data_IF_103149836843
#
_entry.id   IF_103149836843
#
_cell.length_a   1.000
_cell.length_b   1.000
_cell.length_c   1.000
_cell.angle_alpha   90.00
_cell.angle_beta   90.00
_cell.angle_gamma   90.00
#
_symmetry.space_group_name_H-M   'P 1'
#
loop_
_entity.id
_entity.type
_entity.pdbx_description
1 polymer ?
#
# COMPACT_ATOMS: atom_id res chain seq x y z
N UNK A 1 -11.33 25.50 -9.95
CA UNK A 1 -9.98 25.59 -8.73
C UNK A 1 -9.40 24.18 -8.99
N UNK A 2 -8.27 23.88 -9.12
CA UNK A 2 -7.20 22.63 -9.58
C UNK A 2 -8.08 21.87 -8.43
N UNK A 3 -8.23 20.78 -8.38
CA UNK A 3 -8.24 19.56 -7.66
C UNK A 3 -7.00 17.98 -7.72
N UNK A 4 -6.33 17.98 -6.34
CA UNK A 4 -5.45 17.36 -6.62
C UNK A 4 -5.44 16.21 -5.86
N UNK A 5 -4.93 15.13 -5.69
CA UNK A 5 -4.59 13.92 -5.03
C UNK A 5 -3.07 13.84 -4.12
N UNK A 6 -2.91 13.52 -2.87
CA UNK A 6 -4.25 12.51 -2.48
C UNK A 6 -5.93 13.25 -1.77
N UNK A 7 -6.48 13.16 -2.51
CA UNK A 7 -8.03 13.46 -1.85
C UNK A 7 -8.37 13.15 -0.57
N UNK A 8 -8.91 14.01 0.31
CA UNK A 8 -9.35 12.77 1.69
C UNK A 8 -10.95 14.24 1.59
N UNK A 9 -11.46 12.74 2.05
CA UNK A 9 -12.77 13.15 2.55
C UNK A 9 -13.61 12.83 4.07
N UNK A 10 -13.80 13.75 4.70
CA UNK A 10 -14.26 13.35 6.19
C UNK A 10 -15.70 13.26 5.85
N UNK A 11 -16.39 12.34 6.54
CA UNK A 11 -17.88 12.21 7.42
C UNK A 11 -18.22 13.54 8.06
N UNK A 12 -19.47 14.19 8.20
CA UNK A 12 -19.98 15.32 8.82
C UNK A 12 -19.54 14.57 10.23
N UNK A 13 -19.63 13.25 10.80
CA UNK A 13 -19.94 12.72 11.85
C UNK A 13 -18.47 13.16 12.78
N UNK A 14 -17.41 12.17 11.54
CA UNK A 14 -15.84 12.44 11.54
C UNK A 14 -15.58 13.48 12.30
N UNK A 15 -15.95 14.83 11.40
CA UNK A 15 -15.61 16.05 11.57
C UNK A 15 -16.32 16.71 12.48
N UNK A 16 -17.26 16.55 13.11
CA UNK A 16 -18.08 16.82 14.47
C UNK A 16 -16.98 16.24 15.41
N UNK A 17 -16.86 15.32 14.95
CA UNK A 17 -15.75 14.12 16.46
C UNK A 17 -14.75 15.24 16.56
N UNK A 18 -14.00 15.71 15.60
CA UNK A 18 -12.92 16.42 15.57
C UNK A 18 -12.89 17.54 16.50
N UNK A 19 -13.63 18.49 16.11
CA UNK A 19 -14.07 19.64 16.21
C UNK A 19 -14.40 19.34 17.72
N UNK A 20 -14.93 18.64 18.61
CA UNK A 20 -15.47 18.33 19.92
C UNK A 20 -14.21 17.65 20.66
N UNK A 21 -13.43 17.22 19.77
CA UNK A 21 -11.95 16.18 20.48
C UNK A 21 -10.39 16.93 20.06
N UNK A 22 -10.31 18.01 19.75
CA UNK A 22 -8.91 18.29 19.00
C UNK A 22 -7.78 17.11 19.81
N UNK A 23 -7.25 17.02 18.72
CA UNK A 23 -6.07 15.88 18.95
C UNK A 23 -5.15 16.51 19.83
N UNK A 24 -4.55 15.99 21.21
CA UNK A 24 -3.27 16.62 22.04
C UNK A 24 -2.55 16.62 20.47
N UNK A 25 -1.38 18.15 20.71
CA UNK A 25 -0.39 18.56 19.98
C UNK A 25 0.65 17.75 19.31
N UNK A 26 0.41 16.80 17.75
CA UNK A 26 0.84 16.02 17.27
C UNK A 26 2.88 16.83 17.38
N UNK A 27 3.05 17.91 17.32
CA UNK A 27 4.95 17.78 17.71
C UNK A 27 5.02 17.40 19.07
N UNK A 28 4.48 17.31 20.13
CA UNK A 28 4.74 17.42 21.52
C UNK A 28 5.10 15.51 21.23
N UNK A 29 3.89 14.61 20.83
CA UNK A 29 4.07 13.32 20.72
C UNK A 29 4.70 12.54 19.49
N UNK A 30 5.37 13.30 18.25
CA UNK A 30 6.64 13.31 17.85
C UNK A 30 7.82 13.32 18.58
N UNK A 31 8.05 14.57 19.13
CA UNK A 31 8.87 14.35 19.96
C UNK A 31 9.11 13.56 20.86
N UNK A 32 8.20 13.06 21.61
CA UNK A 32 7.97 11.63 22.34
C UNK A 32 8.63 10.72 21.59
N UNK A 33 7.92 10.40 20.60
CA UNK A 33 8.71 9.26 19.77
C UNK A 33 9.97 9.37 19.20
N UNK A 34 10.38 10.96 18.61
CA UNK A 34 11.78 10.77 18.49
C UNK A 34 12.94 10.75 19.64
N UNK A 35 12.48 10.97 20.92
CA UNK A 35 13.46 10.80 22.00
C UNK A 35 13.48 9.19 22.78
N UNK A 36 12.21 8.46 22.47
CA UNK A 36 12.26 7.08 22.64
C UNK A 36 12.81 6.25 20.84
N UNK A 37 13.84 6.35 20.97
CA UNK A 37 14.39 5.98 19.52
C UNK A 37 13.99 4.46 19.64
N UNK A 38 13.30 3.78 19.05
CA UNK A 38 12.82 2.53 18.57
C UNK A 38 14.13 1.96 17.97
N UNK A 39 14.94 1.48 18.63
CA UNK A 39 16.02 0.47 17.48
C UNK A 39 14.57 -0.32 17.38
N UNK A 40 14.44 0.15 15.88
CA UNK A 40 14.11 -0.89 14.59
C UNK A 40 15.10 -1.84 14.42
N UNK A 41 14.62 -3.45 14.73
CA UNK A 41 15.83 -4.27 14.38
C UNK A 41 16.40 -4.47 13.07
N UNK A 42 17.51 -4.92 12.92
CA UNK A 42 18.75 -4.69 11.65
C UNK A 42 17.85 -4.86 10.44
N UNK A 43 17.17 -6.59 11.18
CA UNK A 43 16.47 -7.11 9.96
C UNK A 43 15.92 -6.29 8.53
N UNK A 44 15.33 -4.97 8.93
CA UNK A 44 14.60 -4.64 7.50
C UNK A 44 15.52 -3.74 6.83
N UNK A 45 16.74 -3.16 7.10
CA UNK A 45 17.61 -2.69 6.82
C UNK A 45 19.07 -3.75 5.83
N UNK A 46 18.91 -4.57 6.54
CA UNK A 46 19.63 -5.26 5.86
C UNK A 46 18.76 -6.74 4.59
N UNK A 47 17.79 -6.54 4.80
CA UNK A 47 17.22 -7.45 3.71
C UNK A 47 16.85 -6.93 2.48
N UNK A 48 16.47 -4.93 2.58
CA UNK A 48 17.08 -4.71 1.00
C UNK A 48 18.24 -5.02 0.05
N UNK A 49 19.50 -5.12 0.90
CA UNK A 49 20.35 -5.01 1.08
C UNK A 49 21.11 -5.99 0.19
N UNK A 50 20.59 -6.91 1.10
CA UNK A 50 21.18 -8.05 0.69
C UNK A 50 20.61 -9.16 -0.78
N UNK A 51 19.06 -8.69 -0.79
CA UNK A 51 18.68 -8.95 -2.43
C UNK A 51 18.94 -7.78 -3.59
N UNK A 52 19.93 -6.64 -3.37
CA UNK A 52 20.15 -6.36 -4.33
C UNK A 52 21.38 -6.58 -4.60
N UNK A 53 22.34 -6.98 -3.52
CA UNK A 53 23.33 -7.47 -4.06
C UNK A 53 23.28 -8.63 -4.47
N UNK A 54 22.32 -9.31 -4.38
CA UNK A 54 22.68 -10.77 -4.91
C UNK A 54 21.87 -10.55 -6.54
N UNK A 55 21.18 -9.85 -6.49
CA UNK A 55 20.59 -9.58 -7.85
C UNK A 55 22.19 -8.85 -8.71
N UNK A 56 22.66 -8.52 -8.01
CA UNK A 56 24.10 -7.84 -8.98
C UNK A 56 24.87 -8.63 -9.31
N UNK A 57 25.18 -9.38 -7.65
CA UNK A 57 26.09 -10.66 -7.74
C UNK A 57 25.27 -11.60 -9.39
N UNK A 58 24.18 -12.25 -9.44
CA UNK A 58 23.88 -12.54 -10.10
C UNK A 58 23.94 -12.03 -11.46
N UNK A 59 23.46 -10.93 -11.93
CA UNK A 59 23.89 -9.92 -12.80
C UNK A 59 25.25 -10.15 -13.18
N UNK A 60 26.52 -10.22 -12.24
CA UNK A 60 27.77 -10.13 -12.54
C UNK A 60 28.29 -11.38 -13.45
N UNK A 61 27.98 -12.73 -12.82
CA UNK A 61 28.22 -14.30 -13.34
C UNK A 61 27.76 -14.02 -14.25
N UNK A 62 26.19 -13.56 -15.14
CA UNK A 62 25.71 -13.85 -16.22
C UNK A 62 26.43 -12.70 -17.45
N UNK A 63 26.51 -11.66 -17.13
CA UNK A 63 27.57 -10.75 -17.97
C UNK A 63 29.08 -11.51 -18.14
N UNK A 64 29.80 -12.05 -17.22
CA UNK A 64 30.99 -12.29 -17.22
C UNK A 64 31.18 -13.71 -17.73
N UNK A 65 30.85 -14.79 -18.08
CA UNK A 65 30.06 -15.86 -18.74
C UNK A 65 29.78 -15.34 -20.23
N UNK A 66 29.06 -14.74 -20.34
CA UNK A 66 28.92 -14.04 -22.05
C UNK A 66 29.86 -13.48 -22.52
N UNK A 67 30.92 -12.99 -21.85
CA UNK A 67 32.07 -12.12 -22.77
C UNK A 67 33.31 -13.08 -23.06
N UNK A 68 33.05 -14.52 -22.40
CA UNK A 68 34.17 -15.71 -22.42
C UNK A 68 33.43 -16.23 -23.62
N UNK A 69 32.00 -16.43 -23.46
CA UNK A 69 31.71 -17.44 -24.67
C UNK A 69 32.01 -16.88 -25.79
N UNK A 70 32.24 -15.39 -26.31
CA UNK A 70 32.25 -14.65 -27.59
C UNK A 70 33.95 -15.19 -28.30
N UNK A 71 34.81 -15.57 -27.56
CA UNK A 71 36.02 -15.41 -27.95
C UNK A 71 35.83 -17.10 -28.90
N UNK A 72 35.37 -17.99 -28.39
CA UNK A 72 35.68 -19.73 -28.19
C UNK A 72 34.76 -20.21 -28.96
N UNK A 73 34.52 -19.48 -30.33
CA UNK A 73 33.73 -20.09 -31.45
C UNK A 73 34.49 -20.59 -32.72
N UNK A 74 35.65 -20.36 -32.53
CA UNK A 74 36.79 -20.63 -34.23
C UNK A 74 37.35 -21.82 -34.04
N UNK A 75 37.65 -22.79 -32.63
CA UNK A 75 37.84 -24.02 -32.72
C UNK A 75 37.84 -24.92 -32.00
N UNK A 76 37.37 -26.21 -32.04
CA UNK A 76 37.25 -27.70 -31.20
C UNK A 76 35.99 -27.54 -30.80
N UNK A 77 35.76 -28.83 -30.49
CA UNK A 77 34.02 -29.05 -29.59
C UNK A 77 34.02 -28.76 -28.55
N UNK A 78 34.14 -27.78 -28.13
CA UNK A 78 34.14 -26.83 -26.76
C UNK A 78 32.56 -27.11 -26.42
N UNK A 79 31.77 -27.54 -27.35
CA UNK A 79 30.44 -27.66 -26.92
C UNK A 79 29.94 -28.72 -25.81
N UNK A 80 30.58 -30.10 -25.23
CA UNK A 80 30.51 -30.48 -24.39
C UNK A 80 30.72 -30.55 -23.16
N UNK A 81 31.70 -29.32 -22.95
CA UNK A 81 32.22 -28.67 -21.96
C UNK A 81 30.54 -28.13 -21.07
N UNK A 82 30.56 -27.03 -22.44
CA UNK A 82 29.01 -25.97 -21.97
C UNK A 82 27.88 -26.92 -21.70
N UNK A 83 27.56 -28.25 -22.11
CA UNK A 83 26.43 -28.94 -21.37
C UNK A 83 27.35 -29.27 -19.79
N UNK A 84 27.91 -29.85 -19.96
CA UNK A 84 28.73 -29.65 -18.46
C UNK A 84 28.33 -28.97 -17.32
N UNK A 85 28.83 -27.82 -17.54
CA UNK A 85 28.66 -26.72 -16.80
C UNK A 85 27.02 -26.55 -16.81
N UNK A 86 26.68 -26.42 -17.81
CA UNK A 86 24.94 -25.99 -17.75
C UNK A 86 24.16 -27.03 -16.78
N UNK A 87 24.58 -28.17 -17.08
CA UNK A 87 24.28 -29.05 -16.07
C UNK A 87 24.30 -28.95 -14.16
N UNK A 88 25.60 -28.65 -13.84
CA UNK A 88 26.07 -28.23 -12.87
C UNK A 88 25.13 -26.68 -12.41
N UNK A 89 25.26 -25.91 -13.32
CA UNK A 89 24.30 -24.77 -12.73
C UNK A 89 22.72 -24.73 -12.78
N UNK A 90 22.19 -26.12 -13.31
CA UNK A 90 20.91 -25.97 -13.23
C UNK A 90 20.78 -27.42 -11.51
N UNK A 91 21.38 -28.22 -11.18
CA UNK A 91 22.15 -28.53 -9.94
C UNK A 91 21.76 -28.05 -9.53
N UNK A 92 22.98 -27.21 -9.12
CA UNK A 92 23.04 -25.45 -7.94
C UNK A 92 21.63 -24.83 -7.79
N UNK A 93 20.84 -24.65 -9.39
CA UNK A 93 19.29 -23.78 -9.30
C UNK A 93 18.46 -24.93 -8.50
N UNK A 94 18.19 -25.96 -8.38
CA UNK A 94 17.56 -27.17 -7.85
C UNK A 94 18.19 -27.14 -6.58
N UNK A 95 18.70 -27.24 -5.46
CA UNK A 95 19.98 -27.38 -4.85
C UNK A 95 19.54 -26.21 -3.83
N UNK A 96 19.43 -25.12 -4.56
CA UNK A 96 19.14 -23.66 -3.94
C UNK A 96 17.60 -23.44 -3.29
N UNK A 97 17.03 -24.06 -4.42
CA UNK A 97 15.38 -24.09 -4.20
C UNK A 97 14.93 -24.89 -3.27
N UNK A 98 15.28 -26.36 -2.79
CA UNK A 98 15.52 -26.81 -1.81
C UNK A 98 15.95 -26.32 -0.64
N UNK A 99 17.02 -25.58 -0.27
CA UNK A 99 17.66 -25.27 0.91
C UNK A 99 16.39 -24.17 1.28
N UNK A 100 15.82 -23.34 -0.11
CA UNK A 100 14.69 -22.10 0.49
C UNK A 100 13.10 -23.14 0.98
N UNK A 101 13.19 -24.40 0.65
CA UNK A 101 11.52 -25.32 1.48
C UNK A 101 12.28 -25.71 3.34
N UNK A 102 13.64 -25.68 3.54
CA UNK A 102 13.89 -26.07 4.67
C UNK A 102 14.05 -25.11 5.72
N UNK A 103 14.15 -23.81 5.25
CA UNK A 103 14.12 -22.47 6.39
C UNK A 103 13.39 -22.53 6.82
N UNK A 104 11.45 -23.03 6.65
CA UNK A 104 10.70 -22.16 6.65
C UNK A 104 10.13 -23.76 8.10
N UNK A 105 10.52 -24.38 8.66
CA UNK A 105 10.67 -25.31 9.68
C UNK A 105 11.00 -25.86 11.05
N UNK A 106 11.46 -24.73 11.25
CA UNK A 106 11.23 -24.43 13.48
C UNK A 106 11.76 -23.17 14.06
N UNK A 107 10.58 -22.77 14.78
CA UNK A 107 11.23 -22.36 16.18
C UNK A 107 10.15 -21.95 17.01
N UNK A 108 9.97 -22.87 17.66
CA UNK A 108 9.08 -22.34 19.09
C UNK A 108 9.84 -21.66 20.19
N UNK A 109 9.27 -20.54 20.76
CA UNK A 109 10.04 -19.50 21.44
C UNK A 109 10.78 -20.22 22.82
N UNK A 110 12.05 -18.91 22.89
CA UNK A 110 12.02 -18.83 24.27
C UNK A 110 11.53 -17.51 24.70
N UNK A 111 11.11 -17.54 26.03
CA UNK A 111 11.00 -16.80 27.11
C UNK A 111 11.72 -15.77 27.33
N UNK A 112 11.71 -14.43 26.49
CA UNK A 112 12.25 -13.09 26.66
C UNK A 112 11.26 -12.52 27.15
N UNK A 113 11.41 -11.69 28.01
CA UNK A 113 10.37 -11.01 28.71
C UNK A 113 9.39 -9.77 28.05
N UNK A 114 8.45 -9.88 27.99
CA UNK A 114 6.65 -9.34 27.61
C UNK A 114 6.61 -7.92 28.07
N UNK A 115 7.54 -7.02 28.85
CA UNK A 115 6.96 -6.12 29.52
C UNK A 115 7.48 -4.73 29.07
N UNK A 116 8.22 -4.77 27.96
CA UNK A 116 9.00 -3.89 27.35
C UNK A 116 8.11 -3.34 26.24
N UNK A 117 7.14 -4.21 25.36
CA UNK A 117 6.36 -3.96 24.27
C UNK A 117 5.23 -3.01 24.87
N UNK A 118 4.37 -3.65 25.83
CA UNK A 118 3.27 -3.28 26.09
C UNK A 118 2.83 -1.84 26.78
N UNK A 119 4.44 -1.33 27.14
CA UNK A 119 4.71 0.17 27.47
C UNK A 119 4.76 1.08 26.48
N UNK A 120 5.32 0.64 25.13
CA UNK A 120 5.63 1.39 24.06
C UNK A 120 4.04 1.49 23.12
N UNK A 121 3.43 0.94 23.08
CA UNK A 121 2.24 0.34 22.52
C UNK A 121 1.07 1.40 22.99
N UNK A 122 1.35 0.99 24.59
CA UNK A 122 -0.41 2.11 24.93
C UNK A 122 0.66 3.78 25.10
N UNK A 123 2.00 4.30 24.83
CA UNK A 123 2.28 5.16 24.67
C UNK A 123 2.01 6.05 23.03
N UNK A 124 1.70 5.00 22.30
CA UNK A 124 1.52 5.43 20.67
C UNK A 124 0.20 5.38 20.62
N UNK A 125 -0.59 5.05 21.30
CA UNK A 125 -2.69 4.53 21.27
C UNK A 125 -2.88 5.86 22.13
N UNK A 126 -4.13 6.40 21.80
CA UNK A 126 -5.10 7.04 22.84
C UNK A 126 -6.34 6.69 23.55
N UNK A 127 -6.32 5.21 23.93
CA UNK A 127 -7.79 4.25 24.13
C UNK A 127 -8.84 4.99 24.61
N UNK A 128 -8.67 5.74 25.44
CA UNK A 128 -10.01 6.54 25.74
C UNK A 128 -10.76 7.73 24.84
N UNK A 129 -10.02 7.98 23.76
CA UNK A 129 -10.03 9.09 22.00
C UNK A 129 -10.59 7.69 21.51
N UNK A 130 -10.13 6.46 21.01
CA UNK A 130 -10.71 5.40 20.55
C UNK A 130 -12.08 4.99 21.16
N UNK A 131 -12.57 4.97 22.02
CA UNK A 131 -13.23 4.31 22.52
C UNK A 131 -14.43 5.46 22.29
N UNK A 132 -14.21 6.31 22.77
CA UNK A 132 -15.32 8.22 22.79
C UNK A 132 -15.73 7.59 21.22
N UNK A 133 -14.68 7.49 20.23
CA UNK A 133 -14.35 7.20 18.33
C UNK A 133 -15.65 6.28 18.03
N UNK A 134 -15.31 5.16 18.65
CA UNK A 134 -16.07 3.92 18.52
C UNK A 134 -17.74 4.19 19.30
N UNK A 135 -17.61 4.54 20.48
CA UNK A 135 -19.20 5.09 20.72
C UNK A 135 -19.94 5.99 19.96
N UNK A 136 -19.21 7.04 19.26
CA UNK A 136 -19.79 7.74 18.38
C UNK A 136 -20.06 7.22 16.61
N UNK A 137 -19.48 6.31 16.30
CA UNK A 137 -19.86 5.58 15.14
C UNK A 137 -20.40 4.52 15.47
N UNK A 138 -20.54 3.58 16.32
CA UNK A 138 -21.30 2.60 16.70
C UNK A 138 -22.82 2.12 15.80
N UNK A 139 -22.96 1.34 15.65
CA UNK A 139 -24.12 0.85 14.66
C UNK A 139 -24.58 2.43 13.86
N UNK A 140 -23.62 3.14 13.02
CA UNK A 140 -23.83 4.41 12.29
C UNK A 140 -22.96 4.44 10.95
N UNK A 141 -21.91 3.42 11.13
CA UNK A 141 -21.31 3.00 9.99
C UNK A 141 -21.87 1.86 8.82
N UNK A 142 -22.20 2.22 7.67
CA UNK A 142 -22.67 1.24 6.73
C UNK A 142 -21.70 -0.05 6.49
N UNK A 143 -22.16 -0.94 6.20
CA UNK A 143 -21.15 -2.02 6.64
C UNK A 143 -21.44 -3.26 5.49
N UNK A 144 -20.19 -3.53 4.19
CA UNK A 144 -20.02 -3.99 3.07
C UNK A 144 -21.23 -5.19 2.91
N UNK A 145 -21.39 -5.57 1.66
CA UNK A 145 -22.47 -6.49 1.60
C UNK A 145 -21.76 -8.03 1.61
N UNK A 146 -20.24 -7.53 1.21
CA UNK A 146 -19.09 -8.78 0.86
C UNK A 146 -18.73 -8.21 -0.04
N UNK A 147 -17.81 -9.52 -0.72
CA UNK A 147 -16.68 -9.23 -2.01
C UNK A 147 -17.50 -9.10 -3.11
N UNK A 148 -16.75 -8.16 -4.29
CA UNK A 148 -17.27 -7.28 -5.28
C UNK A 148 -16.73 -8.51 -6.25
N UNK A 149 -17.33 -8.62 -7.23
CA UNK A 149 -17.19 -9.27 -8.55
C UNK A 149 -16.31 -8.40 -9.83
N UNK A 150 -16.05 -7.30 -8.93
CA UNK A 150 -15.64 -6.21 -10.31
C UNK A 150 -14.10 -6.71 -10.15
N UNK A 151 -13.28 -6.44 -11.73
CA UNK A 151 -11.92 -6.52 -11.74
C UNK A 151 -11.23 -5.31 -10.99
N UNK A 152 -10.17 -6.41 -10.41
CA UNK A 152 -8.99 -5.51 -9.80
C UNK A 152 -8.62 -4.70 -10.77
N UNK A 153 -7.93 -3.35 -10.94
CA UNK A 153 -7.04 -2.33 -11.79
C UNK A 153 -5.84 -3.74 -11.70
N UNK A 154 -4.61 -2.81 -12.89
CA UNK A 154 -3.33 -3.57 -12.80
C UNK A 154 -2.52 -2.88 -11.69
N UNK A 155 -2.21 -2.24 -10.92
CA UNK A 155 -2.09 -1.46 -9.53
C UNK A 155 -2.12 -2.06 -8.21
N UNK A 156 -3.25 -2.50 -8.50
CA UNK A 156 -4.04 -2.78 -6.51
C UNK A 156 -3.37 -3.76 -6.70
N UNK A 157 -3.03 -4.70 -6.88
CA UNK A 157 -2.35 -6.63 -6.46
C UNK A 157 -1.30 -6.01 -5.92
N UNK A 158 0.24 -5.23 -6.45
CA UNK A 158 1.37 -5.04 -5.76
C UNK A 158 0.67 -4.06 -4.99
N UNK A 159 -0.09 -2.86 -4.75
CA UNK A 159 -0.26 -2.16 -3.91
C UNK A 159 -0.93 -2.24 -2.91
N UNK A 160 -1.98 -3.61 -2.75
CA UNK A 160 -2.79 -4.67 -1.83
C UNK A 160 -0.95 -5.39 -0.68
N UNK A 161 -0.33 -5.72 -1.59
CA UNK A 161 1.15 -6.64 -1.07
C UNK A 161 1.43 -5.61 0.22
N UNK A 162 1.86 -4.55 0.18
CA UNK A 162 2.52 -3.35 0.49
C UNK A 162 1.55 -2.85 1.62
N UNK A 163 0.44 -2.56 1.37
CA UNK A 163 -0.30 -1.98 2.13
C UNK A 163 -0.69 -2.96 3.06
N UNK A 164 -0.67 -4.40 2.87
CA UNK A 164 -1.81 -5.09 3.76
C UNK A 164 -0.22 -5.48 4.78
N UNK A 165 1.07 -5.92 4.63
CA UNK A 165 2.09 -5.24 5.64
C UNK A 165 2.11 -4.80 6.30
N UNK A 166 1.69 -3.38 6.68
CA UNK A 166 1.70 -1.68 7.22
C UNK A 166 0.04 -2.03 8.10
N UNK A 167 -0.80 -2.57 7.10
CA UNK A 167 -1.99 -2.62 7.31
C UNK A 167 -2.70 -3.47 7.51
N UNK A 168 -2.53 -4.69 8.69
CA UNK A 168 -2.72 -5.92 8.50
C UNK A 168 -4.54 -6.07 8.21
N UNK A 169 -5.22 -5.50 8.63
CA UNK A 169 -6.70 -5.41 8.66
C UNK A 169 -7.80 -4.91 7.07
N UNK A 170 -6.46 -4.34 6.39
CA UNK A 170 -6.80 -3.82 5.25
C UNK A 170 -7.28 -5.38 4.07
N UNK A 171 -8.57 -5.31 3.24
CA UNK A 171 -9.17 -5.89 2.75
C UNK A 171 -9.42 -5.39 1.47
N UNK A 172 -9.70 -6.01 0.13
CA UNK A 172 -9.49 -5.68 -1.29
C UNK A 172 -11.31 -6.01 -2.02
N UNK A 173 -11.33 -4.95 -2.54
CA UNK A 173 -12.61 -5.74 -3.78
C UNK A 173 -13.87 -5.78 -2.86
N UNK A 174 -14.40 -4.96 -2.22
CA UNK A 174 -15.75 -5.23 -1.50
C UNK A 174 -17.26 -4.03 -1.98
N UNK A 175 -17.92 -5.07 -1.93
CA UNK A 175 -19.51 -4.23 -2.42
C UNK A 175 -19.91 -4.03 -1.07
N UNK A 176 -20.70 -2.78 -1.93
CA UNK A 176 -21.71 -1.85 -0.67
C UNK A 176 -22.67 -2.02 -2.23
N UNK A 177 -24.12 -2.19 -1.48
CA UNK A 177 -25.35 -1.98 -2.08
C UNK A 177 -25.46 -0.68 -2.22
N UNK A 178 -26.85 0.00 -3.15
CA UNK A 178 -26.53 1.33 -3.57
C UNK A 178 -27.67 1.06 -3.77
N UNK A 179 -29.42 1.36 -2.94
CA UNK A 179 -30.20 1.06 -3.82
C UNK A 179 -31.23 2.31 -5.39
N UNK A 180 -30.08 3.28 -4.97
CA UNK A 180 -30.03 4.03 -6.64
C UNK A 180 -29.47 3.67 -7.39
N UNK A 181 -28.95 2.64 -7.37
CA UNK A 181 -27.87 1.92 -8.51
C UNK A 181 -27.89 0.60 -8.80
N UNK A 182 -28.17 -0.02 -9.91
CA UNK A 182 -28.45 -1.17 -10.47
C UNK A 182 -27.70 -1.91 -10.27
N UNK A 183 -26.24 -1.54 -9.92
CA UNK A 183 -25.10 -2.62 -9.73
C UNK A 183 -24.58 -2.10 -8.28
N UNK A 184 -23.50 -2.89 -7.39
CA UNK A 184 -23.32 -2.33 -6.20
C UNK A 184 -21.98 -1.45 -6.46
N UNK A 185 -21.68 -0.25 -5.59
CA UNK A 185 -20.34 0.66 -5.57
C UNK A 185 -18.95 -1.08 -5.16
N UNK A 186 -17.81 -0.85 -5.76
CA UNK A 186 -17.45 -1.79 -5.53
C UNK A 186 -15.94 -0.98 -4.76
N UNK A 187 -15.73 -1.07 -3.60
CA UNK A 187 -14.28 -0.50 -3.00
C UNK A 187 -13.40 -0.87 -3.59
N UNK A 188 -12.36 -0.45 -3.84
CA UNK A 188 -10.96 -0.66 -4.08
C UNK A 188 -10.17 -1.41 -2.55
N UNK A 189 -9.79 -0.92 -1.76
CA UNK A 189 -9.78 -1.18 -0.43
C UNK A 189 -10.54 -0.71 0.76
N UNK A 190 -10.77 -1.08 1.83
CA UNK A 190 -10.74 -1.04 3.20
C UNK A 190 -10.34 -1.00 3.95
N UNK A 191 -10.40 -0.25 4.81
CA UNK A 191 -9.62 -0.49 6.55
C UNK A 191 -10.47 -0.36 7.56
N UNK A 192 -10.71 -1.15 9.04
CA UNK A 192 -12.07 -0.98 9.48
C UNK A 192 -10.94 -1.01 10.47
N UNK A 193 -10.75 0.27 11.06
CA UNK A 193 -9.69 0.26 12.28
C UNK A 193 -10.42 0.00 13.52
N UNK A 194 -9.67 -0.77 14.62
CA UNK A 194 -10.85 -0.80 15.78
C UNK A 194 -11.38 0.12 16.68
N UNK A 195 -11.10 1.58 16.33
CA UNK A 195 -12.44 2.47 17.20
C UNK A 195 -13.32 2.31 16.40
N UNK A 196 -13.27 1.76 15.20
CA UNK A 196 -14.66 1.77 14.18
C UNK A 196 -14.52 2.90 13.56
N UNK A 197 -12.92 3.53 13.15
CA UNK A 197 -13.08 4.33 12.11
C UNK A 197 -12.79 2.92 10.96
N UNK A 198 -13.76 3.78 9.94
CA UNK A 198 -13.57 3.39 8.44
C UNK A 198 -13.42 3.90 7.30
N UNK A 199 -12.17 3.40 6.86
CA UNK A 199 -11.73 4.04 5.31
C UNK A 199 -12.29 3.78 4.04
N UNK A 200 -12.54 4.07 3.51
CA UNK A 200 -12.51 3.60 1.78
C UNK A 200 -11.18 4.33 1.10
N UNK A 201 -10.60 3.56 0.38
CA UNK A 201 -9.01 3.89 -0.51
C UNK A 201 -9.86 3.38 -1.52
N UNK A 202 -9.38 4.48 -2.80
CA UNK A 202 -9.82 4.49 -4.02
C UNK A 202 -8.31 4.79 -4.60
N UNK A 203 -7.65 3.98 -6.02
CA UNK A 203 -7.31 4.33 -6.78
C UNK A 203 -7.72 4.43 -8.56
N UNK A 204 -7.50 5.62 -8.62
CA UNK A 204 -8.05 6.56 -9.76
C UNK A 204 -7.17 6.41 -10.73
N UNK A 205 -7.19 5.82 -12.13
CA UNK A 205 -6.48 5.74 -13.18
C UNK A 205 -7.21 6.80 -14.04
N UNK A 206 -6.49 7.13 -15.00
CA UNK A 206 -7.19 8.48 -15.78
C UNK A 206 -7.41 7.79 -17.06
N UNK A 207 -7.45 7.04 -17.09
CA UNK A 207 -8.45 5.72 -18.07
C UNK A 207 -8.19 4.73 -18.30
N UNK A 208 -9.11 3.77 -18.62
CA UNK A 208 -9.46 2.22 -18.87
C UNK A 208 -8.49 1.35 -19.44
N UNK A 209 -7.51 0.65 -18.71
CA UNK A 209 -6.41 0.28 -19.62
C UNK A 209 -7.07 -0.66 -20.84
N UNK A 210 -7.96 -1.20 -21.43
CA UNK A 210 -8.34 -2.01 -22.48
C UNK A 210 -8.86 -0.95 -23.22
N UNK A 211 -9.95 -0.48 -22.81
CA UNK A 211 -10.27 0.45 -23.78
C UNK A 211 -10.28 2.04 -23.98
N UNK A 212 -9.33 2.48 -23.26
CA UNK A 212 -8.80 3.14 -23.54
C UNK A 212 -10.00 4.78 -22.91
N UNK A 213 -11.15 4.67 -22.67
CA UNK A 213 -12.12 5.34 -22.34
C UNK A 213 -11.71 6.16 -20.75
N UNK A 214 -11.65 7.39 -21.22
CA UNK A 214 -11.77 8.11 -19.63
C UNK A 214 -12.33 7.36 -18.25
N UNK A 215 -11.37 7.91 -17.38
CA UNK A 215 -11.65 7.51 -15.99
C UNK A 215 -12.07 8.58 -14.56
N UNK A 216 -12.53 8.46 -13.87
CA UNK A 216 -11.85 9.37 -12.91
C UNK A 216 -11.55 10.83 -13.09
N UNK A 217 -12.41 11.50 -13.76
CA UNK A 217 -12.63 12.72 -14.53
C UNK A 217 -13.09 13.59 -14.06
N UNK A 218 -12.68 14.88 -13.31
CA UNK A 218 -13.19 15.67 -12.52
C UNK A 218 -14.58 16.70 -13.12
N UNK A 219 -14.21 16.90 -14.21
CA UNK A 219 -15.40 16.82 -15.09
C UNK A 219 -16.49 16.25 -14.92
N UNK A 220 -15.93 14.67 -14.50
CA UNK A 220 -17.63 14.22 -14.82
C UNK A 220 -18.17 14.03 -12.69
N UNK A 221 -19.80 14.38 -12.86
CA UNK A 221 -19.89 14.41 -11.39
C UNK A 221 -20.02 13.04 -10.37
N UNK A 222 -19.76 11.64 -11.06
CA UNK A 222 -19.31 10.32 -10.71
C UNK A 222 -18.79 10.09 -9.21
N UNK A 223 -17.20 10.70 -9.11
CA UNK A 223 -17.05 10.54 -8.23
C UNK A 223 -17.25 10.84 -7.22
N UNK A 224 -17.88 12.57 -7.00
CA UNK A 224 -18.32 13.15 -6.40
C UNK A 224 -19.58 12.46 -5.72
N UNK A 225 -20.76 11.60 -6.26
CA UNK A 225 -21.45 10.98 -5.80
C UNK A 225 -21.18 9.66 -4.99
N UNK A 226 -20.09 8.97 -5.97
CA UNK A 226 -20.00 8.05 -4.81
C UNK A 226 -19.03 8.93 -3.35
N UNK A 227 -18.69 9.26 -3.52
CA UNK A 227 -17.79 10.01 -2.47
C UNK A 227 -18.53 10.64 -1.34
N UNK A 228 -19.87 11.18 -1.82
CA UNK A 228 -21.39 11.49 -1.33
C UNK A 228 -21.21 10.43 -0.16
N UNK A 229 -21.66 9.29 -1.08
CA UNK A 229 -22.54 8.19 -0.75
C UNK A 229 -21.67 7.56 0.54
N UNK A 230 -20.43 7.06 0.00
CA UNK A 230 -19.18 6.60 1.37
C UNK A 230 -19.39 7.75 2.68
N UNK A 231 -19.20 9.00 2.29
CA UNK A 231 -19.05 9.59 3.65
C UNK A 231 -20.42 10.21 4.15
N UNK A 232 -21.28 9.80 3.60
CA UNK A 232 -23.16 10.08 4.37
C UNK A 232 -23.00 9.01 5.30
N UNK A 233 -22.49 7.85 4.95
CA UNK A 233 -22.73 6.54 5.37
C UNK A 233 -21.33 6.41 6.49
N UNK A 234 -20.49 7.61 7.15
CA UNK A 234 -19.59 7.31 7.88
C UNK A 234 -18.02 6.88 7.34
N UNK A 235 -17.80 6.50 6.53
CA UNK A 235 -16.45 6.38 5.80
C UNK A 235 -15.96 7.53 5.62
N UNK A 236 -14.94 7.82 5.96
CA UNK A 236 -13.63 8.28 5.51
C UNK A 236 -13.16 7.95 3.87
N UNK A 237 -12.84 8.47 3.07
CA UNK A 237 -12.55 8.46 1.76
C UNK A 237 -11.26 9.11 1.54
N UNK A 238 -10.03 8.21 1.02
CA UNK A 238 -9.07 8.23 0.54
C UNK A 238 -8.99 7.88 -1.10
N UNK A 239 -8.59 9.32 -1.64
CA UNK A 239 -8.12 8.84 -3.03
C UNK A 239 -7.09 9.21 -3.75
N UNK A 240 -6.30 8.24 -4.22
CA UNK A 240 -4.68 7.82 -4.97
C UNK A 240 -4.82 8.51 -6.01
N UNK A 241 -4.42 8.55 -7.23
CA UNK A 241 -4.08 8.50 -8.56
C UNK A 241 -3.41 7.05 -8.69
N UNK A 242 -3.61 6.56 -9.59
CA UNK A 242 -2.73 5.10 -9.94
C UNK A 242 -1.18 5.40 -10.09
N UNK A 243 -0.21 6.44 -10.40
CA UNK A 243 0.67 6.47 -10.15
C UNK A 243 1.28 6.91 -9.18
N UNK A 244 0.47 7.70 -8.01
CA UNK A 244 0.93 7.73 -6.68
C UNK A 244 1.22 6.02 -6.02
N UNK A 245 0.39 5.27 -6.55
CA UNK A 245 -0.12 4.36 -5.59
C UNK A 245 1.17 2.88 -6.11
N UNK A 246 1.64 3.52 -7.75
CA UNK A 246 2.64 2.60 -8.24
C UNK A 246 4.07 2.89 -7.91
N UNK A 247 4.23 4.31 -8.14
CA UNK A 247 5.45 5.40 -7.68
C UNK A 247 5.74 5.18 -6.38
N UNK A 248 4.97 4.99 -5.57
CA UNK A 248 5.07 5.67 -3.94
C UNK A 248 4.15 4.91 -2.92
N UNK A 249 4.24 3.64 -3.03
CA UNK A 249 2.93 3.05 -1.97
C UNK A 249 3.83 3.21 -0.53
N UNK A 250 4.50 3.19 0.04
CA UNK A 250 4.84 3.61 1.09
C UNK A 250 4.43 5.01 1.40
N UNK A 251 4.42 5.91 0.70
CA UNK A 251 4.34 7.26 1.42
C UNK A 251 2.74 7.58 0.59
N UNK A 252 1.78 6.84 0.27
CA UNK A 252 0.41 6.46 0.76
C UNK A 252 -0.35 5.89 2.06
N UNK A 253 0.52 4.91 2.10
CA UNK A 253 0.46 4.54 3.51
C UNK A 253 0.79 5.41 4.76
N UNK A 254 1.55 6.22 4.72
CA UNK A 254 2.26 7.19 5.28
C UNK A 254 0.94 8.39 5.50
N UNK A 255 0.12 8.28 4.67
CA UNK A 255 -1.34 9.24 4.23
C UNK A 255 -2.26 8.34 4.59
N UNK A 256 -2.68 7.20 4.56
CA UNK A 256 -3.29 6.52 5.37
C UNK A 256 -3.17 6.62 7.13
N UNK A 257 -2.14 6.19 7.65
CA UNK A 257 -1.54 6.55 8.73
C UNK A 257 -1.91 7.85 9.32
N UNK A 258 -1.71 8.59 8.68
CA UNK A 258 -1.66 10.02 9.13
C UNK A 258 -3.39 10.31 9.28
N UNK A 259 -3.98 9.76 8.21
CA UNK A 259 -6.12 9.63 8.58
C UNK A 259 -6.01 9.22 10.23
N UNK A 260 -5.93 7.85 10.19
CA UNK A 260 -5.90 6.94 11.32
C UNK A 260 -5.57 7.55 12.72
N UNK A 261 -4.07 8.20 12.63
CA UNK A 261 -3.69 8.85 13.43
C UNK A 261 -4.42 10.04 14.30
N UNK A 262 -4.78 10.90 13.18
CA UNK A 262 -5.39 12.38 13.18
C UNK A 262 -6.65 12.02 14.11
N UNK A 263 -7.65 11.02 13.24
CA UNK A 263 -8.54 10.76 13.57
C UNK A 263 -9.19 9.99 14.75
N UNK A 264 -8.21 8.85 14.97
CA UNK A 264 -8.68 7.89 16.62
C UNK A 264 -7.40 8.08 17.61
N UNK A 265 -6.43 8.61 17.14
CA UNK A 265 -5.14 9.29 18.04
C UNK A 265 -4.34 8.32 18.25
N UNK A 266 -4.56 6.99 16.81
CA UNK A 266 -3.63 5.63 17.13
C UNK A 266 -2.48 6.11 16.29
N UNK A 267 -1.61 6.49 16.50
CA UNK A 267 0.20 6.72 16.00
C UNK A 267 0.87 5.12 15.50
N UNK A 268 0.88 4.09 15.86
CA UNK A 268 1.59 3.39 16.04
C UNK A 268 2.17 2.54 13.90
N UNK A 269 0.77 3.08 13.20
CA UNK A 269 1.48 2.83 12.28
C UNK A 269 1.89 3.69 11.45
N UNK A 270 1.78 4.91 11.94
CA UNK A 270 2.32 6.37 11.46
C UNK A 270 4.48 6.08 12.25
N UNK A 271 4.21 5.96 13.80
CA UNK A 271 5.69 5.93 13.85
C UNK A 271 6.22 4.80 13.08
N UNK A 272 6.31 3.99 12.24
CA UNK A 272 6.53 2.70 11.55
C UNK A 272 7.09 3.82 10.14
N UNK A 273 6.10 4.63 9.37
CA UNK A 273 6.56 5.34 8.60
C UNK A 273 7.30 6.95 8.66
N UNK A 274 8.06 7.52 9.85
CA UNK A 274 8.30 8.17 10.25
C UNK A 274 9.45 8.89 8.99
N UNK A 275 10.70 7.94 8.81
CA UNK A 275 11.20 8.33 7.46
C UNK A 275 10.60 8.03 6.65
N UNK A 276 9.61 7.89 6.12
CA UNK A 276 8.67 8.11 4.46
C UNK A 276 8.38 9.92 3.91
N UNK A 277 9.18 9.81 2.93
CA UNK A 277 8.59 10.75 2.97
C UNK A 277 7.43 11.70 2.48
N UNK A 278 6.85 12.39 2.23
CA UNK A 278 5.77 13.10 2.02
C UNK A 278 5.23 12.72 0.49
N UNK A 279 4.02 12.33 0.65
CA UNK A 279 3.54 12.08 -1.07
C UNK A 279 3.45 13.26 -1.90
N UNK A 280 4.37 13.17 -2.83
CA UNK A 280 3.86 14.35 -3.93
C UNK A 280 2.49 14.38 -4.13
N UNK A 281 2.28 15.62 -4.41
CA UNK A 281 0.67 15.79 -4.50
C UNK A 281 0.87 15.72 -6.79
N UNK A 282 -0.35 15.19 -6.97
CA UNK A 282 -0.47 15.09 -8.35
C UNK A 282 -1.74 15.46 -8.95
N UNK A 283 -2.11 16.86 -10.04
CA UNK A 283 -3.68 17.56 -10.33
C UNK A 283 -4.39 16.11 -10.99
N UNK A 284 -5.57 16.14 -10.65
CA UNK A 284 -6.72 15.47 -11.19
C UNK A 284 -6.86 15.77 -12.54
N UNK A 285 -7.19 15.23 -13.06
CA UNK A 285 -7.70 15.20 -14.73
C UNK A 285 -9.27 15.38 -15.13
N UNK A 286 -9.39 16.43 -16.44
CA UNK A 286 -10.56 15.96 -17.01
C UNK A 286 -10.53 15.15 -18.23
N UNK A 287 -12.13 14.71 -18.80
CA UNK A 287 -12.16 14.29 -19.79
C UNK A 287 -11.42 14.86 -21.05
N UNK A 288 -10.91 15.71 -21.42
CA UNK A 288 -9.80 16.11 -22.16
C UNK A 288 -8.48 15.66 -22.02
N UNK A 289 -8.02 15.95 -20.79
CA UNK A 289 -7.11 15.16 -20.50
C UNK A 289 -6.34 13.87 -20.58
N UNK A 290 -7.35 13.43 -19.91
CA UNK A 290 -7.65 11.68 -20.27
C UNK A 290 -7.57 11.08 -20.97
N UNK A 291 -8.16 11.50 -22.21
CA UNK A 291 -8.40 11.30 -23.84
C UNK A 291 -6.85 11.82 -24.62
N UNK A 292 -5.95 12.67 -24.08
CA UNK A 292 -4.68 12.81 -24.20
C UNK A 292 -4.08 12.02 -23.59
N UNK A 293 -3.81 11.37 -22.64
CA UNK A 293 -2.94 10.69 -21.97
C UNK A 293 -3.37 9.07 -22.56
N UNK A 294 -4.55 8.73 -22.57
CA UNK A 294 -4.76 7.98 -23.31
C UNK A 294 -3.85 7.24 -24.61
N UNK A 295 -3.58 8.17 -25.63
CA UNK A 295 -3.65 8.32 -26.94
C UNK A 295 -1.79 8.24 -26.78
N UNK A 296 -1.41 8.64 -26.02
CA UNK A 296 0.20 9.05 -25.77
C UNK A 296 0.36 7.80 -24.48
N UNK A 297 -0.10 6.80 -24.59
CA UNK A 297 -0.13 5.83 -23.82
C UNK A 297 0.43 5.93 -22.11
N UNK A 298 0.12 6.91 -21.51
CA UNK A 298 0.61 7.99 -20.22
C UNK A 298 0.96 6.65 -19.33
N UNK A 299 0.13 5.64 -19.33
CA UNK A 299 -0.26 4.72 -17.85
C UNK A 299 1.33 3.70 -17.88
N UNK A 300 1.91 3.85 -19.63
CA UNK A 300 3.30 3.07 -19.73
C UNK A 300 4.43 3.74 -18.81
N UNK A 301 4.20 5.18 -19.21
CA UNK A 301 5.51 5.49 -18.51
C UNK A 301 5.72 5.47 -16.82
N UNK A 302 4.91 4.68 -15.92
CA UNK A 302 4.92 4.62 -14.79
C UNK A 302 4.77 2.75 -14.46
N UNK A 303 3.50 2.41 -15.03
CA UNK A 303 3.23 0.75 -14.91
C UNK A 303 4.73 0.06 -15.71
N UNK A 304 5.41 -0.62 -15.15
CA UNK A 304 6.72 -1.43 -15.88
C UNK A 304 6.07 -2.58 -15.52
#
# INVERSE_FOLDING_TARGET
MNKYYPAIFYPRLILKFLANNPTPNLKQNQNRISRKQLNLPDKVRRYNDSILDKIFYVFICINSSASICLYAFASYPLWLIVIVWASINLGCLCFISSLSKQSSRKNTPNHIQLNTKKDNITVMRLPKREAKLNHWLNRKVLQPDGKSDAPAGVSEKTFYQITKHVFPNIVQGVAFHNPKFRYPYSADFLIVHTSGLSIDIEIDEPYVGNTKAPHHCIDQKKDNVRNQFFTNNNWVVIRFSEKQVVKYPYRCCKVIAQVIARVSGDFTFLSQLNNVPSLPSEPMWTIKQAKKWAKDNYRKTYLQ
#
